data_IF_518816087995
#
_entry.id   IF_518816087995
#
_cell.length_a   1.000
_cell.length_b   1.000
_cell.length_c   1.000
_cell.angle_alpha   90.00
_cell.angle_beta   90.00
_cell.angle_gamma   90.00
#
_symmetry.space_group_name_H-M   'P 1'
#
loop_
_entity.id
_entity.type
_entity.pdbx_description
1 polymer ?
#
# COMPACT_ATOMS: atom_id res chain seq x y z
N UNK A 1 7.93 8.02 -18.17
CA UNK A 1 8.51 6.58 -18.51
C UNK A 1 9.66 7.37 -19.58
N UNK A 2 8.79 7.42 -21.03
CA UNK A 2 9.20 7.70 -22.10
C UNK A 2 10.44 8.28 -22.21
N UNK A 3 10.43 9.62 -21.43
CA UNK A 3 11.42 11.02 -21.42
C UNK A 3 12.73 10.10 -20.60
N UNK A 4 12.78 8.95 -20.11
CA UNK A 4 13.48 8.52 -19.41
C UNK A 4 14.07 7.07 -20.00
N UNK A 5 13.64 6.67 -21.40
CA UNK A 5 14.29 5.71 -22.03
C UNK A 5 13.53 4.21 -21.91
N UNK A 6 12.52 4.06 -21.22
CA UNK A 6 11.40 3.43 -20.89
C UNK A 6 10.39 3.23 -22.29
N UNK A 7 10.12 2.17 -23.37
CA UNK A 7 9.29 2.05 -23.91
C UNK A 7 8.10 1.12 -23.49
N UNK A 8 7.19 1.78 -23.34
CA UNK A 8 5.63 1.42 -22.43
C UNK A 8 4.59 0.83 -23.95
N UNK A 9 4.49 -0.37 -23.64
CA UNK A 9 3.57 -1.26 -24.72
C UNK A 9 2.04 -1.49 -23.82
N UNK A 10 1.39 -0.64 -24.02
CA UNK A 10 -0.04 -1.23 -23.43
C UNK A 10 -0.58 -2.05 -24.16
N UNK A 11 -1.71 -2.59 -23.47
CA UNK A 11 -2.77 -3.85 -24.27
C UNK A 11 -1.81 -4.99 -25.42
N UNK A 12 -0.79 -4.88 -24.26
CA UNK A 12 0.06 -5.70 -24.97
C UNK A 12 0.27 -7.35 -24.16
N UNK A 13 -0.36 -8.17 -24.70
CA UNK A 13 0.28 -9.87 -23.87
C UNK A 13 0.96 -10.57 -24.10
N UNK A 14 2.08 -11.28 -22.75
CA UNK A 14 3.13 -12.24 -23.23
C UNK A 14 2.32 -13.31 -23.26
N UNK A 15 3.02 -14.13 -24.56
CA UNK A 15 2.29 -15.02 -25.26
C UNK A 15 3.80 -16.48 -24.69
N UNK A 16 4.59 -16.11 -25.18
CA UNK A 16 5.85 -17.16 -24.90
C UNK A 16 7.73 -16.27 -24.65
N UNK A 17 8.31 -17.01 -24.04
CA UNK A 17 9.44 -16.38 -23.70
C UNK A 17 10.27 -17.82 -24.36
N UNK A 18 10.80 -16.89 -25.71
CA UNK A 18 11.77 -17.70 -26.03
C UNK A 18 12.84 -17.18 -25.86
N UNK A 19 13.99 -18.63 -26.29
CA UNK A 19 15.13 -19.09 -25.61
C UNK A 19 16.04 -19.39 -26.46
N UNK A 20 17.32 -19.75 -26.39
CA UNK A 20 18.27 -20.16 -27.00
C UNK A 20 19.65 -20.23 -26.34
N UNK A 21 20.33 -21.58 -26.51
CA UNK A 21 21.16 -21.97 -25.68
C UNK A 21 21.01 -21.45 -23.80
N UNK A 22 19.75 -21.94 -23.07
CA UNK A 22 19.55 -21.60 -22.39
C UNK A 22 19.75 -20.20 -21.64
N UNK A 23 19.74 -18.96 -22.72
CA UNK A 23 19.41 -17.65 -22.58
C UNK A 23 17.97 -17.27 -22.95
N UNK A 24 17.99 -15.94 -22.51
CA UNK A 24 16.34 -15.39 -22.96
C UNK A 24 17.00 -14.75 -24.33
N UNK A 25 16.52 -14.97 -25.19
CA UNK A 25 16.54 -14.06 -26.69
C UNK A 25 15.48 -13.26 -26.55
N UNK A 26 14.26 -13.31 -26.46
CA UNK A 26 13.48 -12.23 -26.74
C UNK A 26 11.85 -12.70 -25.98
N UNK A 27 10.63 -11.73 -25.64
CA UNK A 27 9.77 -12.03 -25.55
C UNK A 27 8.56 -11.72 -26.82
N UNK A 28 7.94 -13.36 -27.00
CA UNK A 28 6.72 -12.94 -28.41
C UNK A 28 5.56 -12.48 -27.25
N UNK A 29 4.89 -11.06 -28.17
CA UNK A 29 3.34 -11.21 -27.51
C UNK A 29 2.54 -12.06 -28.13
N UNK A 30 1.03 -12.06 -28.48
CA UNK A 30 -0.25 -12.51 -28.85
C UNK A 30 0.07 -12.11 -30.25
N UNK A 31 -0.04 -10.68 -30.24
CA UNK A 31 0.26 -10.12 -31.89
C UNK A 31 1.06 -10.65 -32.70
N UNK A 32 2.33 -11.18 -32.19
CA UNK A 32 3.23 -11.83 -32.99
C UNK A 32 4.48 -11.00 -32.86
N UNK A 33 4.47 -9.85 -32.26
CA UNK A 33 5.29 -9.19 -32.17
C UNK A 33 6.53 -10.22 -30.95
N UNK A 34 7.70 -9.57 -31.53
CA UNK A 34 9.12 -10.07 -30.57
C UNK A 34 9.46 -8.93 -30.17
N UNK A 35 10.26 -9.12 -28.84
CA UNK A 35 10.70 -8.15 -28.11
C UNK A 35 12.10 -8.40 -27.71
N UNK A 36 12.97 -7.94 -28.64
CA UNK A 36 14.69 -8.74 -28.16
C UNK A 36 14.83 -8.06 -26.86
N UNK A 37 15.52 -9.27 -25.92
CA UNK A 37 15.63 -8.97 -24.63
C UNK A 37 16.98 -9.73 -23.84
N UNK A 38 17.63 -9.08 -22.90
CA UNK A 38 18.93 -10.31 -22.57
C UNK A 38 18.78 -10.68 -20.87
N UNK A 39 17.66 -9.95 -20.76
CA UNK A 39 16.81 -9.99 -18.93
C UNK A 39 15.34 -10.07 -19.32
N UNK A 40 14.92 -10.88 -18.64
CA UNK A 40 13.09 -10.50 -18.44
C UNK A 40 12.89 -10.74 -17.31
N UNK A 41 11.98 -9.50 -16.66
CA UNK A 41 11.71 -9.40 -15.02
C UNK A 41 9.87 -9.70 -15.34
N UNK A 42 9.02 -10.45 -14.18
CA UNK A 42 8.39 -11.23 -14.51
C UNK A 42 7.72 -10.24 -13.35
N UNK A 43 6.56 -8.85 -13.40
CA UNK A 43 6.49 -8.72 -12.56
C UNK A 43 4.73 -8.22 -12.56
N UNK A 44 4.07 -9.33 -12.26
CA UNK A 44 2.52 -9.70 -12.71
C UNK A 44 1.52 -9.76 -11.66
N UNK A 45 1.93 -9.19 -10.60
CA UNK A 45 1.79 -9.15 -9.17
C UNK A 45 1.79 -10.62 -8.27
N UNK A 46 0.86 -10.95 -7.42
CA UNK A 46 1.34 -12.00 -6.52
C UNK A 46 -0.08 -12.57 -6.38
N UNK A 47 -0.06 -13.88 -5.99
CA UNK A 47 -0.84 -15.37 -5.72
C UNK A 47 -0.46 -15.76 -4.19
N UNK A 48 -1.83 -15.99 -3.59
CA UNK A 48 -1.18 -16.46 -2.34
C UNK A 48 -0.83 -17.89 -2.53
N UNK A 49 0.26 -18.54 -1.62
CA UNK A 49 0.38 -19.78 -2.25
C UNK A 49 -0.63 -20.65 -1.06
N UNK A 50 -1.66 -21.04 -1.50
CA UNK A 50 -2.66 -22.16 -0.38
C UNK A 50 -1.90 -23.72 -0.57
N UNK A 51 -0.96 -24.20 -0.94
CA UNK A 51 -1.01 -25.38 -1.20
C UNK A 51 -0.74 -26.05 0.01
N UNK A 52 0.15 -25.91 0.95
CA UNK A 52 0.12 -26.61 1.64
C UNK A 52 -1.08 -26.50 3.08
N UNK A 53 -2.29 -25.78 2.73
CA UNK A 53 -3.08 -25.72 3.53
C UNK A 53 -4.47 -26.29 2.92
N UNK A 54 -4.07 -26.61 1.66
CA UNK A 54 -5.01 -27.19 0.60
C UNK A 54 -4.77 -28.73 0.97
N UNK A 55 -3.50 -29.42 0.62
CA UNK A 55 -3.00 -30.62 0.90
C UNK A 55 -3.19 -31.08 2.70
N UNK A 56 -3.23 -29.96 3.28
CA UNK A 56 -3.76 -30.29 5.09
C UNK A 56 -5.66 -30.50 5.04
N UNK A 57 -6.50 -30.04 4.18
CA UNK A 57 -8.03 -29.98 3.95
C UNK A 57 -8.46 -28.94 4.55
N UNK A 58 -7.60 -27.95 4.64
CA UNK A 58 -8.13 -26.69 5.78
C UNK A 58 -9.03 -26.31 4.29
N UNK A 59 -9.77 -25.55 4.73
CA UNK A 59 -10.51 -24.33 4.18
C UNK A 59 -9.38 -23.43 3.47
N UNK A 60 -9.68 -23.34 1.78
CA UNK A 60 -9.11 -22.20 1.32
C UNK A 60 -10.02 -21.82 0.19
N UNK A 61 -9.85 -20.49 -0.05
CA UNK A 61 -10.53 -19.51 -1.09
C UNK A 61 -9.27 -18.99 -2.46
N UNK A 62 -8.80 -17.97 -2.42
CA UNK A 62 -8.09 -17.36 -2.69
C UNK A 62 -6.71 -17.33 -1.56
N UNK A 63 -7.15 -17.03 -0.81
CA UNK A 63 -6.24 -17.54 0.55
C UNK A 63 -6.68 -18.47 1.23
N UNK A 64 -5.61 -19.30 2.47
CA UNK A 64 -6.37 -19.73 3.42
C UNK A 64 -7.17 -18.85 4.60
N UNK A 65 -8.14 -19.64 4.70
CA UNK A 65 -9.36 -18.80 5.47
C UNK A 65 -8.48 -18.66 6.97
N UNK A 66 -8.91 -17.52 7.48
CA UNK A 66 -8.65 -17.14 8.72
C UNK A 66 -9.87 -16.30 9.35
N UNK A 67 -9.75 -16.45 10.45
CA UNK A 67 -11.02 -15.81 11.54
C UNK A 67 -10.25 -14.86 11.94
N UNK A 68 -10.62 -14.08 12.69
CA UNK A 68 -10.22 -12.55 13.63
C UNK A 68 -8.98 -12.98 14.28
N UNK A 69 -8.86 -14.17 14.66
CA UNK A 69 -7.68 -14.80 15.89
C UNK A 69 -7.08 -15.46 14.86
N UNK A 70 -6.53 -15.09 13.65
CA UNK A 70 -6.03 -16.13 13.10
C UNK A 70 -6.13 -17.71 12.85
N UNK A 71 -6.92 -18.28 13.51
CA UNK A 71 -7.81 -19.52 13.33
C UNK A 71 -8.12 -20.15 12.11
N UNK A 72 -7.46 -21.34 11.79
CA UNK A 72 -7.96 -21.54 10.22
C UNK A 72 -9.24 -22.16 10.61
N UNK A 73 -10.23 -23.59 9.99
CA UNK A 73 -11.05 -24.06 9.70
C UNK A 73 -10.97 -25.84 11.00
N UNK A 74 -9.18 -25.88 10.98
CA UNK A 74 -9.03 -26.40 11.78
C UNK A 74 -8.65 -25.79 13.19
N UNK A 75 -8.85 -25.79 14.67
CA UNK A 75 -8.87 -24.99 15.74
C UNK A 75 -7.87 -24.99 16.19
N UNK A 76 -6.56 -26.13 15.96
CA UNK A 76 -5.65 -26.39 16.29
C UNK A 76 -3.72 -25.75 15.42
N UNK A 77 -4.76 -25.09 14.54
CA UNK A 77 -3.98 -24.49 13.27
C UNK A 77 -4.09 -22.70 12.66
N UNK A 78 -3.35 -22.29 12.85
CA UNK A 78 -3.23 -21.10 13.00
C UNK A 78 -2.49 -20.27 11.35
N UNK A 79 -2.67 -19.58 10.77
CA UNK A 79 -1.97 -19.19 9.81
C UNK A 79 -2.11 -17.38 9.08
N UNK A 80 -0.74 -17.14 9.18
CA UNK A 80 -0.59 -15.33 8.61
C UNK A 80 0.35 -15.34 8.17
N UNK A 81 0.38 -13.92 7.35
CA UNK A 81 1.36 -13.86 6.01
C UNK A 81 0.28 -13.45 4.47
N UNK A 82 1.02 -13.30 3.53
CA UNK A 82 0.49 -13.27 2.21
C UNK A 82 -0.36 -14.48 1.75
N UNK A 83 -0.41 -15.82 2.50
CA UNK A 83 -0.73 -17.05 2.03
C UNK A 83 -2.58 -17.26 2.67
N UNK A 84 -2.83 -16.02 3.61
CA UNK A 84 -4.06 -16.06 4.31
C UNK A 84 -4.96 -15.15 3.74
N UNK A 85 -6.15 -15.50 3.29
CA UNK A 85 -8.06 -14.65 3.50
C UNK A 85 -8.66 -14.68 4.89
N UNK A 86 -8.71 -13.47 4.88
CA UNK A 86 -9.46 -12.99 6.29
C UNK A 86 -10.93 -12.02 5.79
N UNK A 87 -11.85 -12.71 5.83
CA UNK A 87 -13.14 -12.08 5.10
C UNK A 87 -12.87 -10.89 4.08
N UNK A 88 -12.56 -12.54 2.91
CA UNK A 88 -12.48 -12.10 1.22
C UNK A 88 -11.71 -10.92 1.43
N UNK A 89 -10.47 -10.34 1.81
CA UNK A 89 -9.65 -9.71 2.05
C UNK A 89 -7.95 -10.80 1.90
N UNK A 90 -6.97 -9.98 0.93
CA UNK A 90 -5.70 -10.57 0.57
C UNK A 90 -4.83 -9.92 1.26
N UNK A 91 -3.84 -9.60 1.91
CA UNK A 91 -2.43 -9.28 2.26
C UNK A 91 -1.27 -9.57 1.49
N UNK A 92 -0.96 -8.13 0.90
CA UNK A 92 0.14 -8.00 -0.32
C UNK A 92 1.35 -7.00 0.39
N UNK A 93 0.97 -6.06 1.63
CA UNK A 93 1.92 -5.36 1.99
C UNK A 93 2.70 -6.16 3.51
N UNK A 94 3.72 -5.48 3.86
CA UNK A 94 4.07 -6.21 5.04
C UNK A 94 3.44 -5.70 6.48
N UNK A 95 3.20 -4.60 6.59
CA UNK A 95 2.73 -4.38 7.50
C UNK A 95 1.63 -4.91 8.23
N UNK A 96 0.43 -5.23 7.95
CA UNK A 96 -0.87 -5.99 8.00
C UNK A 96 -0.27 -7.61 8.37
N UNK A 97 0.65 -8.17 7.91
CA UNK A 97 1.33 -9.58 8.32
C UNK A 97 1.88 -9.45 9.87
N UNK A 98 2.59 -8.60 9.87
CA UNK A 98 2.70 -8.08 11.70
C UNK A 98 2.07 -8.00 12.70
N UNK A 99 0.97 -7.25 12.17
CA UNK A 99 -0.61 -7.10 12.77
C UNK A 99 -1.07 -8.35 12.74
N UNK A 100 -0.98 -9.52 11.81
CA UNK A 100 -1.74 -10.90 12.29
C UNK A 100 -0.73 -11.63 12.76
N UNK A 101 0.63 -11.56 13.28
CA UNK A 101 1.52 -12.55 14.14
C UNK A 101 1.36 -12.27 14.98
N UNK A 102 1.11 -10.58 15.36
CA UNK A 102 0.81 -10.67 16.98
C UNK A 102 -0.11 -11.32 16.97
N UNK A 103 -1.49 -10.79 16.65
CA UNK A 103 -2.95 -11.41 17.16
C UNK A 103 -2.74 -12.98 17.03
N UNK A 104 -1.89 -13.89 16.04
CA UNK A 104 -1.70 -15.43 16.65
C UNK A 104 -0.99 -15.90 17.34
N UNK A 105 0.24 -14.61 17.93
CA UNK A 105 0.96 -14.77 18.87
C UNK A 105 0.12 -14.65 20.24
N UNK A 106 -0.90 -13.85 20.14
CA UNK A 106 -1.84 -13.82 21.34
C UNK A 106 -2.82 -14.76 22.03
N UNK A 107 -3.53 -15.16 20.65
CA UNK A 107 -4.21 -16.47 20.51
C UNK A 107 -3.64 -17.78 20.46
N UNK A 108 -2.09 -18.00 20.42
CA UNK A 108 -1.62 -19.06 20.87
C UNK A 108 -1.01 -18.90 22.67
N UNK A 109 -1.21 -17.83 23.27
CA UNK A 109 -1.05 -17.10 24.50
C UNK A 109 -2.23 -17.80 25.27
N UNK A 110 -3.60 -17.62 24.61
CA UNK A 110 -5.30 -17.91 25.36
C UNK A 110 -5.13 -16.50 25.40
N UNK A 111 -5.07 -15.65 24.86
CA UNK A 111 -5.42 -14.02 25.26
C UNK A 111 -6.11 -13.91 24.50
N UNK A 112 -7.39 -12.62 24.93
CA UNK A 112 -7.94 -12.09 23.70
C UNK A 112 -7.77 -11.26 22.73
N UNK A 113 -7.33 -11.49 21.52
CA UNK A 113 -7.00 -10.59 20.65
C UNK A 113 -8.15 -10.55 19.33
N UNK A 114 -7.98 -9.60 18.42
CA UNK A 114 -9.07 -9.34 17.10
C UNK A 114 -7.87 -8.85 16.36
N UNK A 115 -8.08 -9.72 14.86
CA UNK A 115 -7.35 -8.80 13.65
C UNK A 115 -8.20 -8.04 13.02
N UNK A 116 -7.68 -6.53 13.02
CA UNK A 116 -8.26 -5.74 12.41
C UNK A 116 -7.97 -4.88 11.03
N UNK A 117 -8.31 -5.14 9.77
CA UNK A 117 -7.28 -4.75 8.97
C UNK A 117 -7.54 -2.97 9.19
N UNK A 118 -6.31 -2.30 9.29
CA UNK A 118 -5.98 -1.05 9.07
C UNK A 118 -5.99 -0.27 7.91
N UNK A 119 -6.46 0.47 7.32
CA UNK A 119 -5.86 1.99 5.76
C UNK A 119 -4.44 1.38 5.82
N UNK A 120 -3.80 1.67 4.32
CA UNK A 120 -2.74 1.25 4.52
C UNK A 120 -2.45 2.76 3.07
N UNK A 121 -1.35 2.98 2.90
CA UNK A 121 -0.63 3.82 2.03
C UNK A 121 0.99 2.99 1.20
N UNK A 122 1.07 3.18 0.18
CA UNK A 122 2.46 2.70 -0.42
C UNK A 122 2.73 4.19 -1.19
N UNK A 123 4.50 3.95 -0.84
CA UNK A 123 5.10 5.40 -1.15
C UNK A 123 6.36 4.46 -2.28
N UNK A 124 6.11 4.33 -3.38
CA UNK A 124 6.89 4.41 -4.12
C UNK A 124 8.42 5.20 -4.12
N UNK A 125 9.66 4.19 -4.09
CA UNK A 125 10.79 5.09 -3.38
C UNK A 125 12.06 4.65 -3.95
N UNK A 126 11.76 4.99 -5.44
CA UNK A 126 12.36 5.31 -6.75
C UNK A 126 12.83 6.90 -7.00
N UNK A 127 14.48 6.65 -7.33
CA UNK A 127 15.34 8.19 -7.41
C UNK A 127 14.54 8.42 -8.63
N UNK A 128 13.87 10.18 -8.69
CA UNK A 128 13.37 10.71 -9.81
C UNK A 128 11.60 10.17 -9.73
N UNK A 129 10.68 9.49 -9.04
CA UNK A 129 9.71 9.12 -9.57
C UNK A 129 8.71 9.14 -8.06
N UNK A 130 8.64 10.35 -6.99
CA UNK A 130 7.53 10.15 -6.20
C UNK A 130 6.41 9.74 -6.27
N UNK A 131 5.99 8.76 -6.36
CA UNK A 131 4.40 8.39 -6.12
C UNK A 131 4.20 7.73 -4.85
N UNK A 132 2.22 8.22 -4.58
CA UNK A 132 1.96 7.81 -3.29
C UNK A 132 0.63 7.61 -3.52
N UNK A 133 -0.30 6.11 -3.13
CA UNK A 133 -1.46 5.71 -3.18
C UNK A 133 -2.01 5.36 -2.03
N UNK A 134 -2.79 5.54 -1.27
CA UNK A 134 -3.67 5.19 -0.38
C UNK A 134 -5.03 4.91 -0.42
N UNK A 135 -5.69 4.10 0.40
CA UNK A 135 -7.15 3.77 0.46
C UNK A 135 -7.48 3.07 -0.99
N UNK A 136 -8.88 3.38 -1.08
CA UNK A 136 -9.39 2.66 -2.46
C UNK A 136 -9.55 3.49 -3.39
N UNK A 137 -8.95 3.56 -4.22
CA UNK A 137 -9.27 4.47 -5.19
C UNK A 137 -9.53 4.03 -6.96
N UNK A 138 -10.08 2.85 -6.41
CA UNK A 138 -10.87 2.19 -7.96
C UNK A 138 -11.65 3.05 -8.32
N UNK A 139 -12.60 2.74 -9.80
CA UNK A 139 -13.42 3.42 -9.87
C UNK A 139 -14.69 2.63 -9.37
N UNK A 140 -15.68 3.55 -9.20
CA UNK A 140 -16.73 2.77 -9.07
C UNK A 140 -18.56 3.64 -8.83
N UNK A 141 -19.51 2.98 -8.30
CA UNK A 141 -20.49 3.71 -7.92
C UNK A 141 -20.87 4.25 -7.23
N UNK A 142 -21.37 6.01 -6.92
CA UNK A 142 -21.15 7.10 -5.90
C UNK A 142 -20.12 7.56 -5.73
N UNK A 143 -18.90 7.28 -5.79
CA UNK A 143 -17.94 8.01 -6.21
C UNK A 143 -17.81 9.00 -6.95
N UNK A 144 -17.11 10.27 -6.30
CA UNK A 144 -16.80 11.57 -6.81
C UNK A 144 -15.10 11.69 -7.02
N UNK A 145 -14.74 12.29 -8.13
CA UNK A 145 -13.28 12.37 -8.15
C UNK A 145 -12.57 13.65 -8.08
N UNK A 146 -12.16 14.33 -7.25
CA UNK A 146 -11.31 15.58 -7.63
C UNK A 146 -9.99 15.46 -8.10
N UNK A 147 -9.85 16.09 -9.11
CA UNK A 147 -8.34 16.24 -10.05
C UNK A 147 -7.66 17.31 -10.27
N UNK A 148 -5.99 17.36 -9.45
CA UNK A 148 -5.65 18.36 -10.10
C UNK A 148 -4.51 17.71 -10.86
N UNK A 149 -4.05 18.26 -12.44
CA UNK A 149 -2.75 18.18 -12.96
C UNK A 149 -2.45 19.33 -13.07
N UNK A 150 -0.83 18.97 -13.55
CA UNK A 150 -0.07 20.07 -13.64
C UNK A 150 1.30 19.14 -14.96
N UNK A 151 0.82 19.42 -15.76
CA UNK A 151 1.67 18.30 -17.14
C UNK A 151 3.27 19.07 -16.93
N UNK A 152 2.64 20.34 -17.15
CA UNK A 152 4.08 21.33 -17.09
C UNK A 152 5.13 20.93 -15.88
N UNK A 153 4.30 20.98 -14.74
CA UNK A 153 5.20 20.56 -13.87
C UNK A 153 5.53 19.20 -13.38
N UNK A 154 4.72 18.01 -13.96
CA UNK A 154 4.66 16.34 -13.66
C UNK A 154 4.21 16.29 -12.60
N UNK A 155 2.88 17.04 -12.10
CA UNK A 155 2.49 16.73 -11.16
C UNK A 155 0.97 15.88 -11.30
N UNK A 156 0.38 15.25 -10.72
CA UNK A 156 -0.96 14.51 -10.56
C UNK A 156 -1.54 14.31 -9.24
N UNK A 157 -2.54 15.35 -9.15
CA UNK A 157 -3.30 14.24 -7.70
C UNK A 157 -4.57 14.03 -7.93
N UNK A 158 -5.35 12.72 -7.24
CA UNK A 158 -6.23 12.20 -7.62
C UNK A 158 -7.15 11.90 -6.19
N UNK A 159 -8.12 12.39 -5.47
CA UNK A 159 -8.55 11.80 -4.84
C UNK A 159 -10.14 11.42 -4.76
N UNK A 160 -10.48 10.64 -4.20
CA UNK A 160 -11.69 9.87 -4.25
C UNK A 160 -12.70 10.04 -3.59
N UNK A 161 -13.82 10.72 -3.45
CA UNK A 161 -14.41 11.09 -2.69
C UNK A 161 -15.83 10.06 -2.66
N UNK A 162 -16.65 9.88 -1.42
CA UNK A 162 -17.94 9.39 -1.02
C UNK A 162 -18.44 9.59 0.42
N UNK A 163 -19.72 9.86 0.16
CA UNK A 163 -20.52 10.38 0.88
C UNK A 163 -19.31 11.60 1.84
N UNK A 164 -18.90 12.62 0.93
CA UNK A 164 -17.70 14.24 2.13
C UNK A 164 -16.96 12.91 2.73
N UNK A 165 -16.34 11.76 2.42
CA UNK A 165 -14.90 11.08 2.96
C UNK A 165 -14.36 11.13 1.75
N UNK A 166 -12.80 11.28 1.88
CA UNK A 166 -12.05 11.01 1.11
C UNK A 166 -11.80 9.22 1.18
N UNK A 167 -12.17 8.75 0.45
CA UNK A 167 -12.09 6.73 1.11
C UNK A 167 -10.28 6.59 -0.26
N UNK A 168 -10.05 7.38 -1.05
CA UNK A 168 -8.71 7.23 -1.75
C UNK A 168 -8.34 7.94 -2.60
N UNK A 169 -6.93 8.17 -2.29
CA UNK A 169 -5.90 9.33 -2.90
C UNK A 169 -4.26 8.28 -4.00
N UNK A 170 -3.99 9.64 -5.05
CA UNK A 170 -3.21 8.83 -5.53
C UNK A 170 -2.53 9.90 -6.32
N UNK A 171 -1.11 10.00 -5.73
CA UNK A 171 -0.41 11.51 -5.84
C UNK A 171 0.87 11.07 -6.71
N UNK A 172 1.30 11.79 -7.50
CA UNK A 172 2.44 11.74 -8.67
C UNK A 172 3.08 13.14 -8.74
N UNK A 173 4.49 13.21 -8.58
CA UNK A 173 5.56 13.92 -9.24
C UNK A 173 5.45 15.03 -7.90
N UNK A 174 4.45 15.68 -7.26
CA UNK A 174 4.58 16.14 -6.12
C UNK A 174 4.04 15.15 -4.66
N UNK A 175 4.31 14.87 -3.75
CA UNK A 175 3.84 14.09 -2.73
C UNK A 175 3.81 14.69 -1.06
N UNK A 176 3.98 15.68 -1.22
CA UNK A 176 4.72 16.47 0.05
C UNK A 176 3.36 16.03 1.11
N UNK A 177 1.85 16.35 1.00
CA UNK A 177 0.84 16.30 1.32
C UNK A 177 0.46 15.00 1.68
N UNK A 178 0.97 13.98 1.26
CA UNK A 178 0.69 12.38 0.80
C UNK A 178 0.10 11.99 3.06
N UNK A 179 0.60 12.25 3.75
CA UNK A 179 0.60 12.34 5.16
C UNK A 179 -0.58 12.86 5.74
N UNK A 180 -1.25 13.99 5.11
CA UNK A 180 -2.32 14.56 5.34
C UNK A 180 -3.65 13.72 4.89
N UNK A 181 -3.46 13.77 3.36
CA UNK A 181 -4.55 13.18 2.65
C UNK A 181 -4.55 11.91 3.18
N UNK A 182 -3.90 11.08 3.73
CA UNK A 182 -3.81 9.48 4.38
C UNK A 182 -4.35 9.60 5.86
N UNK A 183 -4.27 10.51 6.68
CA UNK A 183 -4.91 10.74 7.78
C UNK A 183 -6.55 11.27 7.72
N UNK A 184 -6.90 12.05 6.86
CA UNK A 184 -8.02 12.05 6.37
C UNK A 184 -9.21 11.08 5.55
N UNK A 185 -7.95 9.85 5.17
CA UNK A 185 -8.80 8.67 4.94
C UNK A 185 -8.80 7.60 6.22
N UNK A 186 -7.66 7.95 7.18
CA UNK A 186 -7.43 6.84 8.16
C UNK A 186 -8.81 7.30 9.12
N UNK A 187 -8.64 8.85 9.12
CA UNK A 187 -9.86 9.16 10.38
C UNK A 187 -11.23 9.39 9.75
N UNK A 188 -11.62 9.07 8.29
CA UNK A 188 -12.77 9.26 7.74
C UNK A 188 -13.03 10.63 8.13
N UNK A 189 -12.82 11.51 8.11
CA UNK A 189 -12.33 13.12 8.47
C UNK A 189 -14.13 13.31 7.31
N UNK A 190 -14.99 14.28 7.57
CA UNK A 190 -15.76 14.75 6.79
C UNK A 190 -15.16 15.90 6.15
N UNK A 191 -15.03 16.12 4.93
CA UNK A 191 -14.35 17.29 3.98
C UNK A 191 -15.48 18.31 3.61
N UNK A 192 -16.55 18.37 4.11
CA UNK A 192 -17.66 19.32 3.43
C UNK A 192 -17.27 20.43 3.77
N UNK A 193 -16.50 21.34 4.72
CA UNK A 193 -15.98 22.73 4.61
C UNK A 193 -14.90 22.76 4.41
N UNK A 194 -14.36 21.62 3.92
CA UNK A 194 -13.06 22.04 2.88
C UNK A 194 -12.42 21.55 1.78
N UNK A 195 -13.79 20.92 0.76
CA UNK A 195 -14.13 20.46 -0.32
C UNK A 195 -13.22 21.32 -1.08
N UNK A 196 -13.43 22.71 -1.13
CA UNK A 196 -13.28 23.39 -2.08
C UNK A 196 -11.46 23.84 -2.68
N UNK A 197 -10.78 23.70 -1.24
CA UNK A 197 -9.54 23.63 -1.37
C UNK A 197 -9.16 22.85 -1.07
N UNK A 198 -9.42 21.74 -0.99
CA UNK A 198 -9.42 20.25 -0.59
C UNK A 198 -7.96 19.95 -1.29
N UNK A 199 -7.91 19.45 -2.63
CA UNK A 199 -6.95 19.33 -3.72
C UNK A 199 -5.49 19.74 -3.47
N UNK A 200 -5.66 21.05 -2.68
CA UNK A 200 -4.94 21.81 -2.51
C UNK A 200 -3.32 21.29 -1.36
N UNK A 201 -3.93 20.96 -0.60
CA UNK A 201 -3.69 20.43 0.61
C UNK A 201 -3.54 21.37 1.73
N UNK A 202 -2.93 20.96 2.98
CA UNK A 202 -3.43 21.73 4.30
C UNK A 202 -3.54 23.30 3.99
N UNK A 203 -2.12 23.65 3.64
CA UNK A 203 -2.04 24.97 3.75
C UNK A 203 -3.13 25.82 3.32
N UNK A 204 -3.86 25.78 2.46
CA UNK A 204 -4.87 26.08 1.93
C UNK A 204 -6.42 26.12 2.85
N UNK A 205 -5.58 25.19 3.89
CA UNK A 205 -7.10 25.15 4.86
C UNK A 205 -7.37 26.07 5.93
N UNK A 206 -7.21 27.16 5.50
CA UNK A 206 -6.73 28.22 6.76
C UNK A 206 -6.36 28.09 8.05
N UNK A 207 -5.64 27.55 8.09
CA UNK A 207 -4.29 27.06 8.75
C UNK A 207 -3.25 27.75 9.03
N UNK A 208 -2.49 28.22 9.66
CA UNK A 208 -0.87 28.81 10.26
C UNK A 208 0.18 27.53 9.09
N UNK A 209 0.64 28.09 8.30
CA UNK A 209 1.86 27.40 7.64
C UNK A 209 2.07 26.14 8.13
N UNK A 210 1.63 25.22 7.75
CA UNK A 210 2.59 24.03 8.60
C UNK A 210 3.83 23.52 8.55
N UNK A 211 4.54 24.41 9.81
CA UNK A 211 5.83 24.22 9.75
C UNK A 211 6.77 22.48 9.80
N UNK A 212 6.77 21.85 8.74
CA UNK A 212 7.06 20.37 9.13
C UNK A 212 7.66 20.01 10.61
N UNK A 213 8.74 20.40 11.00
CA UNK A 213 9.45 20.55 12.40
C UNK A 213 8.42 20.43 13.58
N UNK A 214 7.37 21.79 13.22
CA UNK A 214 6.51 22.25 14.62
C UNK A 214 5.44 20.64 14.43
N UNK A 215 4.93 20.23 13.25
CA UNK A 215 4.33 18.69 13.45
C UNK A 215 4.77 18.09 14.02
N UNK A 216 6.15 17.57 13.62
CA UNK A 216 6.87 16.44 14.00
C UNK A 216 6.45 16.56 15.67
N UNK A 217 7.02 17.91 15.58
CA UNK A 217 7.41 18.01 17.58
C UNK A 217 6.10 17.59 18.23
N UNK A 218 4.73 18.50 17.35
CA UNK A 218 3.47 18.24 18.45
C UNK A 218 3.00 16.83 18.45
N UNK A 219 3.36 15.75 18.04
CA UNK A 219 3.26 14.39 17.46
C UNK A 219 3.35 13.69 19.03
N UNK A 220 2.30 12.83 19.47
CA UNK A 220 2.50 12.21 20.70
C UNK A 220 3.57 11.25 20.96
N UNK A 221 4.36 10.92 22.21
CA UNK A 221 5.40 10.11 21.99
C UNK A 221 5.35 8.71 21.66
N UNK A 222 3.90 8.51 21.46
CA UNK A 222 3.43 6.71 21.47
C UNK A 222 3.20 7.11 19.53
N UNK A 223 3.00 8.20 18.80
CA UNK A 223 2.95 7.92 17.69
C UNK A 223 3.88 7.20 16.45
N UNK A 224 3.40 6.05 15.99
CA UNK A 224 4.01 5.26 15.51
C UNK A 224 4.75 6.27 13.82
N UNK A 225 5.83 6.10 14.12
CA UNK A 225 6.81 6.85 12.86
C UNK A 225 7.09 5.73 11.14
N UNK A 226 7.43 4.32 12.08
CA UNK A 226 7.62 3.93 11.01
C UNK A 226 7.01 2.55 11.39
N UNK A 227 5.80 2.57 10.47
CA UNK A 227 4.98 1.27 10.37
C UNK A 227 5.44 -0.30 10.08
N UNK A 228 6.76 -0.22 9.58
CA UNK A 228 7.09 -1.64 9.17
C UNK A 228 8.26 -2.13 10.41
N UNK A 229 8.28 -1.60 11.01
CA UNK A 229 9.05 -2.04 12.77
C UNK A 229 8.27 -1.66 14.21
N UNK A 230 7.33 -0.70 13.57
CA UNK A 230 6.04 -0.10 14.82
C UNK A 230 6.89 0.52 15.68
N UNK A 231 7.91 1.30 15.01
CA UNK A 231 8.81 2.51 15.80
C UNK A 231 7.83 3.49 15.85
N UNK A 232 8.32 4.39 17.51
CA UNK A 232 7.08 5.24 17.56
C UNK A 232 8.28 6.53 18.38
N UNK A 233 7.76 7.92 17.79
CA UNK A 233 8.34 8.89 18.29
C UNK A 233 9.29 9.04 19.22
N UNK A 234 9.13 8.25 19.93
CA UNK A 234 9.50 8.39 21.56
C UNK A 234 10.85 7.49 21.81
N UNK A 235 10.86 6.29 20.97
CA UNK A 235 12.02 5.26 20.74
C UNK A 235 13.40 5.84 19.95
N UNK A 236 12.61 6.91 18.85
CA UNK A 236 13.65 7.89 18.19
C UNK A 236 13.89 8.56 19.06
N UNK A 237 13.13 9.46 19.37
CA UNK A 237 14.50 10.24 20.27
C UNK A 237 14.85 10.04 21.42
N UNK A 238 14.81 8.90 22.27
CA UNK A 238 15.56 8.24 23.21
C UNK A 238 16.69 7.78 22.62
N UNK A 239 16.63 7.27 21.81
CA UNK A 239 17.90 6.54 20.36
C UNK A 239 18.41 8.06 20.22
N UNK A 240 18.34 8.89 19.81
CA UNK A 240 18.87 10.63 19.74
C UNK A 240 19.16 10.68 21.16
N UNK A 241 19.00 10.61 22.38
CA UNK A 241 19.39 11.40 23.71
C UNK A 241 20.62 10.65 23.85
N UNK A 242 20.73 9.10 23.64
CA UNK A 242 21.65 8.13 23.88
C UNK A 242 22.59 7.99 22.80
N UNK A 243 23.01 9.35 22.01
CA UNK A 243 23.66 9.48 20.77
C UNK A 243 23.33 8.75 19.50
N UNK A 244 22.41 8.23 19.26
CA UNK A 244 22.46 7.42 17.47
C UNK A 244 22.07 9.15 16.93
N UNK A 245 23.18 9.09 15.63
CA UNK A 245 23.18 10.26 14.87
C UNK A 245 23.13 9.76 13.70
N UNK A 246 22.41 8.64 13.23
CA UNK A 246 22.45 8.02 12.21
C UNK A 246 21.19 6.90 11.79
#
# INVERSE_FOLDING_TARGET
>A
LTDKGITVKCAANSKEILGENGKVRALLLDDGTELPCDLLVMAVGIRPNVALGQGAGLAVGKGIHVDDQMVTSDADVLAVGECVEHNGALFGLVAPLYDQAKVAAQTLLGQSSTFVPKELSTKLKVTGCDLFSAGDFADGEGREDIVFRDPARGVYRRLVIKNNVVIGAVMYGDTADSNWFFGLIRDKTDIADMRDTLIFGPAYQGGPPLDPLAAVAALPRDAEICGCNGICKGQIEDAIAAGASD
#
